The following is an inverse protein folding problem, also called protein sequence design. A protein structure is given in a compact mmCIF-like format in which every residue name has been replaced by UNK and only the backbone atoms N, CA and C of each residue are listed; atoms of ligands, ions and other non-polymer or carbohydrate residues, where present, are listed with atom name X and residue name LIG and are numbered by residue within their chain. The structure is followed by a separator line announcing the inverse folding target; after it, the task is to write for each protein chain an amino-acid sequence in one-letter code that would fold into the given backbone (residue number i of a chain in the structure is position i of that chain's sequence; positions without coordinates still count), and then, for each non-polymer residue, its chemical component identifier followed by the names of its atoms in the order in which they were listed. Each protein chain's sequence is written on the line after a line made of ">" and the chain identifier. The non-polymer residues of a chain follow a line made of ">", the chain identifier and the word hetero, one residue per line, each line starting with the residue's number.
data_IF_886286972522
#
_entry.id   IF_886286972522
#
_cell.length_a   1.000
_cell.length_b   1.000
_cell.length_c   1.000
_cell.angle_alpha   90.00
_cell.angle_beta   90.00
_cell.angle_gamma   90.00
#
_symmetry.space_group_name_H-M   'P 1'
#
loop_
_entity.id
_entity.type
_entity.pdbx_description
1 polymer ?
#
# COMPACT_ATOMS: atom_id res chain seq x y z
N UNK A 1 4.41 -29.05 16.12
CA UNK A 1 5.85 -29.17 17.17
C UNK A 1 5.40 -29.40 18.42
N UNK A 2 5.03 -28.44 18.89
CA UNK A 2 5.13 -28.20 20.65
C UNK A 2 3.54 -29.80 21.30
N UNK A 3 2.91 -29.73 20.28
CA UNK A 3 1.80 -31.11 20.42
C UNK A 3 2.45 -32.36 19.77
N UNK A 4 3.69 -32.52 20.04
CA UNK A 4 4.62 -33.42 19.37
C UNK A 4 5.05 -34.10 18.06
N UNK A 5 4.76 -32.98 17.19
CA UNK A 5 5.04 -33.44 16.13
C UNK A 5 6.40 -33.52 15.24
N UNK A 6 6.91 -33.99 14.57
CA UNK A 6 8.08 -34.39 14.24
C UNK A 6 8.82 -33.24 13.16
N UNK A 7 8.00 -32.67 12.64
CA UNK A 7 8.47 -31.83 11.44
C UNK A 7 7.11 -30.86 11.22
N UNK A 8 7.21 -30.15 10.10
CA UNK A 8 6.28 -29.38 9.42
C UNK A 8 6.28 -29.38 7.62
N UNK A 9 5.51 -29.56 6.95
CA UNK A 9 5.91 -28.89 5.21
C UNK A 9 4.83 -27.73 5.33
N UNK A 10 5.43 -26.74 4.92
CA UNK A 10 5.25 -25.43 4.46
C UNK A 10 6.06 -24.98 3.16
N UNK A 11 4.74 -24.44 2.40
CA UNK A 11 4.89 -23.43 1.45
C UNK A 11 5.96 -22.56 1.32
N UNK A 12 5.53 -21.77 2.51
CA UNK A 12 6.22 -20.39 3.07
C UNK A 12 7.59 -21.01 3.27
N UNK A 13 8.11 -22.40 3.46
CA UNK A 13 9.82 -22.54 3.85
C UNK A 13 10.48 -22.47 2.43
N UNK A 14 9.33 -22.00 1.54
CA UNK A 14 10.59 -21.63 0.13
C UNK A 14 10.79 -20.28 0.05
N UNK A 15 10.40 -19.33 1.23
CA UNK A 15 10.43 -18.13 0.82
C UNK A 15 11.52 -17.49 2.32
N UNK A 16 11.12 -18.18 3.38
CA UNK A 16 11.69 -18.02 4.43
C UNK A 16 11.97 -19.50 5.28
N UNK A 17 12.70 -19.77 5.17
CA UNK A 17 13.43 -21.32 5.71
C UNK A 17 13.93 -21.58 6.95
N UNK A 18 14.95 -20.39 6.76
CA UNK A 18 15.77 -19.75 7.89
C UNK A 18 14.83 -19.45 9.42
N UNK A 19 13.64 -18.84 9.31
CA UNK A 19 13.04 -18.23 10.34
C UNK A 19 12.36 -19.90 10.69
N UNK A 20 11.34 -20.66 10.10
CA UNK A 20 11.24 -22.03 10.46
C UNK A 20 12.08 -22.49 10.74
N UNK A 21 13.23 -22.74 10.51
CA UNK A 21 13.85 -23.25 11.12
C UNK A 21 14.60 -23.19 12.39
N UNK A 22 14.49 -21.54 12.80
CA UNK A 22 14.59 -20.94 13.86
C UNK A 22 13.84 -21.42 15.23
N UNK A 23 12.38 -21.00 14.74
CA UNK A 23 10.93 -21.75 15.56
C UNK A 23 11.57 -22.94 15.65
N UNK A 24 11.48 -24.10 14.92
CA UNK A 24 11.93 -26.01 14.85
C UNK A 24 13.10 -25.68 16.23
N UNK A 25 14.19 -25.02 16.22
CA UNK A 25 14.91 -25.32 17.02
C UNK A 25 14.44 -24.59 18.46
N UNK A 26 13.88 -23.04 18.72
CA UNK A 26 13.67 -22.81 19.52
C UNK A 26 12.44 -23.76 20.49
N UNK A 27 11.60 -24.58 19.53
CA UNK A 27 10.37 -25.58 20.52
C UNK A 27 11.30 -26.79 20.73
N UNK A 28 12.67 -27.08 19.52
CA UNK A 28 13.32 -28.10 20.18
C UNK A 28 14.08 -27.96 22.19
N UNK A 29 14.51 -26.86 22.05
CA UNK A 29 15.41 -26.16 23.30
C UNK A 29 14.10 -25.95 24.32
N UNK A 30 12.38 -26.04 24.26
CA UNK A 30 11.75 -25.37 24.98
C UNK A 30 11.66 -24.21 25.44
N UNK A 31 12.11 -23.58 24.24
CA UNK A 31 11.76 -22.18 24.41
C UNK A 31 10.78 -21.60 23.52
N UNK A 32 9.77 -21.77 23.93
CA UNK A 32 8.15 -21.53 23.63
C UNK A 32 8.26 -20.32 22.89
N UNK A 33 8.43 -19.21 24.25
CA UNK A 33 7.93 -18.02 23.85
C UNK A 33 8.76 -17.03 22.70
N UNK A 34 10.46 -17.34 22.77
CA UNK A 34 10.89 -16.59 21.15
C UNK A 34 10.34 -17.62 19.93
N UNK A 35 10.06 -18.91 19.83
CA UNK A 35 9.39 -19.39 19.27
C UNK A 35 8.34 -18.70 18.16
N UNK A 36 7.06 -18.26 19.25
CA UNK A 36 5.94 -17.67 19.15
C UNK A 36 6.36 -16.56 18.84
N UNK A 37 7.33 -15.35 19.18
CA UNK A 37 7.34 -14.26 18.76
C UNK A 37 7.70 -13.95 17.44
N UNK A 38 8.60 -14.88 17.02
CA UNK A 38 9.15 -15.56 15.48
C UNK A 38 7.88 -15.89 14.38
N UNK A 39 7.13 -16.68 15.12
CA UNK A 39 6.10 -17.29 14.31
C UNK A 39 5.16 -16.11 13.99
N UNK A 40 4.92 -14.97 15.20
CA UNK A 40 3.88 -13.77 14.81
C UNK A 40 4.85 -12.51 13.76
N UNK A 41 5.90 -12.73 14.17
CA UNK A 41 6.92 -11.55 12.70
C UNK A 41 6.52 -12.22 11.58
N UNK A 42 6.19 -13.57 11.54
CA UNK A 42 5.76 -14.25 9.79
C UNK A 42 4.67 -14.71 9.30
N UNK A 43 3.58 -14.46 10.64
CA UNK A 43 2.28 -15.03 10.67
C UNK A 43 1.51 -14.22 8.82
N UNK A 44 1.50 -13.19 8.91
CA UNK A 44 1.23 -13.15 7.73
C UNK A 44 1.73 -13.40 6.41
N UNK A 45 3.07 -13.34 6.52
CA UNK A 45 3.47 -13.98 4.89
C UNK A 45 3.00 -15.60 5.12
N UNK A 46 3.01 -15.83 6.45
CA UNK A 46 2.88 -17.70 5.92
C UNK A 46 1.11 -17.46 5.48
N UNK A 47 -0.10 -16.87 6.01
CA UNK A 47 -1.23 -16.71 5.88
C UNK A 47 -1.18 -16.22 4.25
N UNK A 48 -0.81 -15.11 3.83
CA UNK A 48 -0.79 -14.96 2.14
C UNK A 48 -0.46 -15.53 1.26
N UNK A 49 0.56 -16.58 1.52
CA UNK A 49 1.48 -17.47 0.93
C UNK A 49 0.35 -19.16 0.93
N UNK A 50 -0.65 -19.40 2.20
CA UNK A 50 -1.51 -20.39 2.56
C UNK A 50 -2.15 -20.47 1.74
N UNK A 51 -2.87 -18.92 1.75
CA UNK A 51 -4.51 -18.57 1.12
C UNK A 51 -4.10 -18.18 -0.67
N UNK A 52 -2.91 -17.81 -1.60
CA UNK A 52 -3.00 -17.93 -2.79
C UNK A 52 -2.08 -18.98 -3.29
N UNK A 53 -1.83 -19.89 -2.97
CA UNK A 53 -1.37 -21.64 -3.50
C UNK A 53 -0.03 -21.31 -3.99
N UNK A 54 0.55 -21.86 -4.88
CA UNK A 54 1.81 -21.50 -5.95
C UNK A 54 2.10 -19.88 -6.58
N UNK A 55 0.85 -19.17 -6.31
CA UNK A 55 0.97 -17.43 -6.54
C UNK A 55 2.01 -17.06 -5.85
N UNK A 56 1.59 -16.67 -4.63
CA UNK A 56 2.02 -15.92 -3.29
C UNK A 56 3.72 -16.36 -3.17
N UNK A 57 4.05 -17.68 -3.81
CA UNK A 57 4.89 -18.23 -3.14
C UNK A 57 6.09 -17.41 -4.27
N UNK A 58 5.32 -18.27 -5.51
CA UNK A 58 6.16 -17.16 -7.02
C UNK A 58 6.51 -15.77 -6.53
N UNK A 59 5.12 -15.45 -6.36
CA UNK A 59 5.31 -13.43 -6.33
C UNK A 59 6.83 -13.31 -5.45
N UNK A 60 6.71 -13.96 -4.04
CA UNK A 60 7.72 -13.52 -2.98
C UNK A 60 9.37 -13.93 -3.65
N UNK A 61 8.94 -15.47 -4.02
CA UNK A 61 10.44 -15.71 -4.53
C UNK A 61 11.13 -14.87 -5.75
N UNK A 62 10.11 -14.35 -6.75
CA UNK A 62 10.62 -13.28 -8.01
C UNK A 62 11.09 -11.76 -7.19
N UNK A 63 10.23 -11.74 -5.92
CA UNK A 63 10.41 -10.35 -5.48
C UNK A 63 11.94 -10.11 -4.67
N UNK A 64 12.45 -11.43 -4.81
CA UNK A 64 13.97 -11.70 -3.70
C UNK A 64 14.74 -12.12 -4.89
N UNK A 65 14.11 -11.81 -6.12
CA UNK A 65 15.35 -11.99 -7.29
C UNK A 65 15.45 -13.41 -7.57
N UNK A 66 14.61 -14.46 -7.56
CA UNK A 66 14.97 -15.64 -7.35
C UNK A 66 14.10 -16.21 -8.52
N UNK A 67 14.33 -16.45 -9.40
CA UNK A 67 13.71 -16.22 -11.20
C UNK A 67 12.91 -17.71 -11.04
N UNK A 68 11.71 -17.85 -10.94
CA UNK A 68 10.62 -18.97 -10.58
C UNK A 68 10.07 -19.16 -11.75
N UNK A 69 9.92 -17.94 -12.86
CA UNK A 69 8.94 -17.80 -14.25
C UNK A 69 7.52 -17.42 -13.29
N UNK A 70 6.27 -16.90 -13.97
CA UNK A 70 5.05 -16.43 -13.69
C UNK A 70 4.53 -18.08 -13.25
N UNK A 71 3.29 -18.03 -12.85
CA UNK A 71 2.24 -19.07 -12.61
C UNK A 71 1.69 -19.50 -13.95
N UNK A 72 1.25 -21.05 -14.03
CA UNK A 72 0.45 -20.93 -15.42
C UNK A 72 -0.61 -20.77 -15.11
N UNK A 73 -1.17 -20.13 -16.17
CA UNK A 73 -3.16 -20.20 -16.17
C UNK A 73 -3.78 -21.19 -15.67
N UNK A 74 -4.86 -21.02 -15.18
CA UNK A 74 -5.54 -19.71 -14.96
C UNK A 74 -5.43 -18.78 -13.83
N UNK A 75 -3.90 -19.37 -13.14
CA UNK A 75 -4.08 -18.47 -12.06
C UNK A 75 -2.81 -17.28 -12.11
N UNK A 76 -3.10 -15.97 -11.37
CA UNK A 76 -3.08 -15.04 -11.87
C UNK A 76 -2.67 -14.04 -10.29
N UNK A 77 -2.29 -12.90 -10.27
CA UNK A 77 -2.03 -11.95 -9.61
C UNK A 77 -3.27 -11.02 -10.12
N UNK A 78 -3.63 -10.77 -8.38
CA UNK A 78 -4.90 -10.15 -9.05
C UNK A 78 -6.42 -10.93 -8.71
N UNK A 79 -5.93 -11.74 -8.73
CA UNK A 79 -6.74 -13.19 -8.57
C UNK A 79 -6.19 -14.03 -7.22
N UNK A 80 -5.83 -15.22 -7.44
CA UNK A 80 -5.69 -15.87 -6.10
C UNK A 80 -4.67 -15.00 -5.01
N UNK A 81 -3.80 -14.45 -5.62
CA UNK A 81 -2.99 -13.23 -4.79
C UNK A 81 -3.36 -11.70 -5.23
N UNK A 82 -4.29 -11.41 -4.58
CA UNK A 82 -4.96 -9.61 -4.40
C UNK A 82 -4.16 -8.90 -4.53
N UNK A 83 -4.12 -7.73 -5.38
CA UNK A 83 -2.92 -6.55 -5.39
C UNK A 83 -2.15 -6.28 -3.85
N UNK A 84 -3.44 -6.30 -3.10
CA UNK A 84 -3.25 -5.32 -1.56
C UNK A 84 -2.18 -6.80 -1.06
N UNK A 85 -2.76 -8.03 -1.40
CA UNK A 85 -2.17 -8.97 -0.49
C UNK A 85 -0.17 -9.17 -1.19
N UNK A 86 -0.52 -8.80 -2.51
CA UNK A 86 0.53 -9.21 -2.99
C UNK A 86 1.85 -7.83 -2.14
N UNK A 87 1.18 -6.52 -2.02
CA UNK A 87 1.80 -5.68 -1.62
C UNK A 87 2.18 -5.51 -0.12
N UNK A 88 1.09 -6.31 0.38
CA UNK A 88 1.28 -6.71 1.90
C UNK A 88 2.53 -7.64 2.04
N UNK A 89 2.37 -8.40 1.12
CA UNK A 89 3.71 -9.44 1.62
C UNK A 89 5.46 -8.78 0.75
N UNK A 90 5.05 -8.29 -0.36
CA UNK A 90 6.25 -7.22 -0.29
C UNK A 90 6.79 -6.50 1.00
N UNK A 91 6.00 -5.38 1.62
CA UNK A 91 6.12 -4.79 3.19
C UNK A 91 6.76 -5.69 3.92
N UNK A 92 5.98 -6.73 4.12
CA UNK A 92 6.28 -7.73 5.22
C UNK A 92 7.63 -8.50 4.96
N UNK A 93 8.11 -8.75 3.40
CA UNK A 93 9.21 -9.37 3.17
C UNK A 93 10.90 -8.18 3.21
N UNK A 94 10.17 -6.96 3.51
CA UNK A 94 10.85 -6.01 3.22
C UNK A 94 11.38 -5.53 4.75
N UNK A 95 10.14 -5.59 5.75
CA UNK A 95 10.24 -5.88 7.20
C UNK A 95 11.59 -6.45 7.84
N UNK A 96 11.49 -7.98 7.47
CA UNK A 96 12.32 -9.47 7.32
C UNK A 96 13.85 -9.42 6.93
N UNK A 97 14.20 -8.27 5.98
CA UNK A 97 15.47 -8.03 5.19
C UNK A 97 15.58 -9.42 4.44
N UNK A 98 14.34 -9.76 3.87
CA UNK A 98 14.72 -10.94 2.83
C UNK A 98 14.39 -9.66 1.54
N UNK A 99 13.93 -9.11 1.25
CA UNK A 99 14.04 -7.63 0.29
C UNK A 99 14.59 -6.81 0.71
N UNK A 100 16.22 -6.07 -0.11
CA UNK A 100 16.79 -5.12 0.09
C UNK A 100 16.10 -4.00 -0.30
N UNK A 101 15.45 -2.89 0.45
CA UNK A 101 14.66 -1.70 -0.05
C UNK A 101 15.62 -1.29 -1.03
N UNK A 102 15.83 -0.33 -2.03
CA UNK A 102 16.42 0.46 -2.91
C UNK A 102 16.05 2.00 -3.13
N UNK A 103 17.42 3.10 -2.86
CA UNK A 103 17.09 4.11 -2.98
C UNK A 103 16.24 4.59 -4.39
N UNK A 104 15.22 5.84 -3.95
CA UNK A 104 14.61 7.00 -5.19
C UNK A 104 15.18 8.40 -4.63
N UNK A 105 15.91 8.90 -5.36
CA UNK A 105 16.60 10.04 -5.15
C UNK A 105 15.79 11.28 -5.43
N UNK A 106 15.71 11.80 -4.58
CA UNK A 106 14.63 13.27 -4.97
C UNK A 106 15.37 14.57 -5.35
N UNK A 107 15.73 14.57 -6.68
CA UNK A 107 16.19 16.11 -7.40
C UNK A 107 15.25 16.77 -7.05
N UNK A 108 14.99 17.71 -5.89
CA UNK A 108 14.62 19.02 -6.45
C UNK A 108 15.29 20.17 -6.57
N UNK A 109 15.34 20.89 -7.60
CA UNK A 109 16.13 21.88 -8.05
C UNK A 109 15.77 22.78 -7.07
N UNK A 110 16.63 23.70 -6.39
CA UNK A 110 18.16 23.81 -6.16
C UNK A 110 18.83 23.58 -5.04
N UNK A 111 18.14 22.21 -4.49
CA UNK A 111 19.53 21.83 -3.29
C UNK A 111 19.39 20.43 -3.27
N UNK A 112 20.66 19.25 -4.05
CA UNK A 112 20.43 17.77 -4.08
C UNK A 112 20.65 17.55 -2.59
N UNK A 113 19.19 16.79 -2.41
CA UNK A 113 18.93 16.58 -1.17
C UNK A 113 18.90 14.83 -1.64
N UNK A 114 20.48 14.46 -1.03
CA UNK A 114 20.68 13.16 -1.11
C UNK A 114 20.00 12.77 0.39
N UNK A 115 19.32 12.23 0.41
CA UNK A 115 18.23 10.57 1.23
C UNK A 115 18.51 9.44 0.53
N UNK A 116 18.65 8.41 1.27
CA UNK A 116 18.29 6.89 0.64
C UNK A 116 17.40 6.05 0.80
N UNK A 117 16.34 6.26 0.22
CA UNK A 117 14.85 5.53 0.09
C UNK A 117 14.59 5.12 -0.83
N UNK A 118 13.64 3.96 -0.54
CA UNK A 118 14.03 2.52 -1.33
C UNK A 118 13.09 1.69 -2.33
N UNK A 119 12.96 1.42 -3.91
CA UNK A 119 12.36 0.91 -4.58
C UNK A 119 13.03 -0.14 -5.72
N UNK A 120 11.92 -1.50 -6.46
CA UNK A 120 13.33 -2.01 -6.86
C UNK A 120 12.43 -2.35 -8.39
N UNK A 121 13.25 -2.10 -9.47
CA UNK A 121 13.42 -3.04 -10.93
C UNK A 121 13.02 -2.40 -12.24
N UNK A 122 12.12 -1.20 -11.70
CA UNK A 122 11.41 -0.80 -13.58
C UNK A 122 11.38 0.79 -13.16
N UNK A 123 11.75 1.24 -12.01
CA UNK A 123 11.61 2.71 -11.56
C UNK A 123 12.42 3.64 -11.90
N UNK A 124 12.74 4.67 -12.27
CA UNK A 124 13.88 5.64 -13.01
C UNK A 124 14.46 5.69 -11.57
N UNK A 125 16.21 5.54 -11.47
CA UNK A 125 16.76 5.83 -10.20
C UNK A 125 16.95 7.14 -9.55
N UNK A 126 16.56 8.01 -10.92
CA UNK A 126 16.41 9.59 -9.94
C UNK A 126 14.79 10.03 -10.66
N UNK A 127 13.87 10.30 -9.34
CA UNK A 127 12.82 11.35 -9.91
C UNK A 127 13.28 12.47 -10.71
N UNK A 128 13.81 12.92 -11.74
CA UNK A 128 13.51 14.15 -12.31
C UNK A 128 12.01 14.75 -12.48
N UNK A 129 11.67 16.12 -11.96
CA UNK A 129 11.05 16.72 -11.86
C UNK A 129 9.94 16.32 -11.17
N UNK A 130 9.64 16.22 -10.30
CA UNK A 130 8.60 15.39 -9.43
C UNK A 130 7.29 16.55 -9.72
N UNK A 131 6.78 16.75 -10.47
CA UNK A 131 5.47 17.42 -11.34
C UNK A 131 4.16 17.06 -10.78
N UNK A 132 4.42 16.15 -11.24
CA UNK A 132 3.04 15.20 -10.87
C UNK A 132 3.08 13.39 -11.17
N UNK A 133 2.56 12.38 -9.96
CA UNK A 133 2.87 11.49 -10.13
C UNK A 133 1.42 10.85 -10.18
N UNK A 134 0.96 10.10 -10.07
CA UNK A 134 -0.64 9.15 -10.09
C UNK A 134 -0.34 7.67 -9.24
N UNK A 135 -0.94 7.54 -8.06
CA UNK A 135 -1.22 6.39 -7.56
C UNK A 135 -2.64 5.77 -7.42
N UNK A 136 -2.74 4.91 -7.75
CA UNK A 136 -4.06 3.72 -7.22
C UNK A 136 -3.86 2.48 -6.28
N UNK A 137 -4.92 2.92 -5.72
CA UNK A 137 -5.07 1.33 -4.82
C UNK A 137 -6.79 1.08 -4.34
N UNK A 138 -6.71 -0.19 -3.97
CA UNK A 138 -8.11 -0.77 -3.54
C UNK A 138 -7.33 -1.45 -2.49
N UNK A 139 -8.59 -1.21 -1.42
CA UNK A 139 -7.74 -2.21 -0.25
C UNK A 139 -9.54 -2.90 0.15
N UNK A 140 -9.41 -4.29 1.15
CA UNK A 140 -11.14 -4.45 1.60
C UNK A 140 -11.64 -5.20 0.51
N UNK A 141 -13.16 -5.60 0.97
CA UNK A 141 -14.15 -5.87 -0.04
C UNK A 141 -15.70 -5.28 0.51
N UNK A 142 -16.35 -5.67 -0.16
CA UNK A 142 -17.85 -5.18 0.15
C UNK A 142 -18.20 -3.74 0.84
N UNK A 143 -18.98 -3.66 0.93
CA UNK A 143 -18.98 -1.92 1.33
C UNK A 143 -18.14 -0.81 1.81
N UNK A 144 -17.64 -1.65 2.82
CA UNK A 144 -16.28 -1.42 3.43
C UNK A 144 -14.92 -1.15 2.13
N UNK A 145 -15.15 -1.33 1.25
CA UNK A 145 -14.22 -1.37 0.36
C UNK A 145 -13.66 -0.07 -0.06
N UNK A 146 -12.12 0.17 0.34
CA UNK A 146 -11.57 1.28 0.02
C UNK A 146 -11.06 1.23 -1.52
N UNK A 147 -11.30 2.63 -2.05
CA UNK A 147 -10.76 3.24 -3.21
C UNK A 147 -9.83 4.50 -3.23
N UNK A 148 -8.26 4.19 -3.25
CA UNK A 148 -7.98 6.02 -3.47
C UNK A 148 -7.35 6.07 -4.30
N UNK A 149 -7.82 6.86 -5.35
CA UNK A 149 -7.24 7.26 -6.38
C UNK A 149 -6.27 8.39 -6.71
N UNK A 150 -5.13 9.56 -6.45
CA UNK A 150 -4.04 10.18 -5.72
C UNK A 150 -3.33 11.10 -7.07
N UNK A 151 -3.22 12.10 -6.79
CA UNK A 151 -2.07 12.60 -7.43
C UNK A 151 -1.22 13.55 -6.45
N UNK A 152 0.17 13.31 -6.50
CA UNK A 152 0.94 14.10 -5.59
C UNK A 152 2.09 14.70 -6.66
N UNK A 153 2.26 16.09 -6.29
CA UNK A 153 3.07 16.55 -6.92
C UNK A 153 3.39 17.99 -6.20
N UNK A 154 4.52 18.76 -6.94
CA UNK A 154 4.89 20.22 -6.13
C UNK A 154 3.91 21.39 -5.53
N UNK A 155 3.81 21.50 -5.39
CA UNK A 155 2.85 22.76 -4.70
C UNK A 155 2.81 23.93 -5.39
N UNK A 156 4.45 24.31 -6.26
CA UNK A 156 4.29 25.31 -7.65
C UNK A 156 3.81 25.02 -8.25
N UNK A 157 3.35 23.86 -8.90
CA UNK A 157 3.42 22.97 -10.09
C UNK A 157 1.88 22.89 -10.68
N UNK A 158 1.18 22.32 -11.80
CA UNK A 158 -0.11 22.18 -11.77
C UNK A 158 -0.52 21.34 -10.90
N UNK A 159 -0.56 20.43 -9.71
CA UNK A 159 -1.35 19.85 -8.64
C UNK A 159 -1.29 21.15 -7.33
N UNK A 160 -0.91 22.01 -7.37
CA UNK A 160 -0.75 23.07 -6.87
C UNK A 160 -1.88 24.50 -7.00
N UNK A 161 -2.28 24.18 -8.41
CA UNK A 161 -3.37 25.19 -8.84
C UNK A 161 -4.45 24.41 -9.00
N UNK A 162 -4.39 22.94 -9.22
CA UNK A 162 -5.69 22.11 -9.02
C UNK A 162 -6.16 22.31 -7.55
N UNK A 163 -4.73 21.94 -6.51
CA UNK A 163 -5.41 22.42 -5.00
C UNK A 163 -6.35 23.33 -4.57
N UNK A 164 -5.92 24.29 -4.69
CA UNK A 164 -6.24 25.89 -4.57
C UNK A 164 -7.90 25.73 -5.22
N UNK A 165 -8.02 25.19 -6.74
CA UNK A 165 -9.30 25.50 -7.24
C UNK A 165 -10.17 24.52 -6.76
N UNK A 166 -9.91 23.58 -6.45
CA UNK A 166 -10.39 22.35 -5.55
C UNK A 166 -11.01 23.07 -4.24
N UNK A 167 -10.40 23.55 -3.42
CA UNK A 167 -10.72 23.92 -2.17
C UNK A 167 -10.95 25.25 -2.39
N UNK A 168 -11.08 26.14 -3.30
CA UNK A 168 -11.71 27.01 -3.34
C UNK A 168 -13.02 27.40 -3.79
N UNK A 169 -13.54 26.14 -5.09
CA UNK A 169 -14.75 26.37 -5.22
C UNK A 169 -15.36 24.68 -4.80
N UNK A 170 -15.79 24.30 -3.52
CA UNK A 170 -16.37 22.74 -3.26
C UNK A 170 -17.86 23.28 -4.19
N UNK A 171 -17.95 21.96 -4.72
CA UNK A 171 -19.24 21.11 -4.84
C UNK A 171 -20.27 20.37 -4.19
N UNK A 172 -21.45 20.95 -4.49
CA UNK A 172 -22.55 19.91 -3.36
C UNK A 172 -22.36 18.43 -3.15
N UNK A 173 -21.88 18.14 -1.50
CA UNK A 173 -21.71 16.38 -1.88
C UNK A 173 -20.10 16.28 -1.99
N UNK A 174 -19.51 17.01 -2.51
CA UNK A 174 -18.11 16.44 -2.98
C UNK A 174 -17.01 18.05 -2.37
N UNK A 175 -17.25 18.03 -0.92
CA UNK A 175 -16.43 19.58 -0.25
C UNK A 175 -14.76 19.28 -0.27
N UNK A 176 -14.13 19.31 -1.22
CA UNK A 176 -12.92 19.08 -0.39
C UNK A 176 -11.87 19.54 0.71
N UNK A 177 -11.88 18.58 1.66
CA UNK A 177 -11.51 19.27 3.27
C UNK A 177 -9.81 18.33 3.37
N UNK A 178 -9.07 19.23 4.43
CA UNK A 178 -7.69 18.73 4.85
C UNK A 178 -7.86 17.53 5.21
N UNK A 179 -6.55 16.47 5.01
CA UNK A 179 -6.86 15.61 5.82
C UNK A 179 -5.91 16.24 7.53
N UNK A 180 -6.69 15.81 8.20
CA UNK A 180 -5.94 16.13 9.49
C UNK A 180 -6.34 14.98 10.55
N UNK A 181 -5.08 14.92 11.52
CA UNK A 181 -5.22 13.81 12.52
C UNK A 181 -6.39 14.19 13.89
N UNK A 182 -6.21 15.15 14.11
CA UNK A 182 -7.56 16.09 14.75
C UNK A 182 -7.72 17.65 14.64
N UNK A 183 -8.73 18.21 14.92
CA UNK A 183 -8.59 19.47 14.47
C UNK A 183 -7.77 20.37 15.00
N UNK A 184 -7.21 21.36 14.10
CA UNK A 184 -5.71 22.13 14.35
C UNK A 184 -4.14 21.34 13.60
N UNK A 185 -4.44 19.89 14.17
CA UNK A 185 -3.40 19.17 13.05
C UNK A 185 -3.12 18.72 11.86
N UNK A 186 -3.21 19.63 10.91
CA UNK A 186 -3.19 19.00 9.65
C UNK A 186 -1.94 18.14 8.98
N UNK A 187 -2.28 17.29 8.25
CA UNK A 187 -1.02 16.60 8.05
C UNK A 187 -0.33 17.15 6.72
N UNK A 188 1.44 16.95 6.91
CA UNK A 188 2.06 17.39 5.90
C UNK A 188 3.16 15.96 4.99
N UNK A 189 2.97 15.86 3.79
CA UNK A 189 2.76 17.13 2.74
C UNK A 189 0.81 17.06 2.76
N UNK A 190 0.52 18.76 2.36
CA UNK A 190 -0.69 18.91 3.07
C UNK A 190 -1.77 18.36 1.81
N UNK A 191 -2.60 17.34 2.19
CA UNK A 191 -3.46 16.47 1.29
C UNK A 191 -5.14 17.18 1.74
N UNK A 192 -5.49 16.88 0.00
CA UNK A 192 -6.89 17.36 0.10
C UNK A 192 -7.52 15.83 0.19
N UNK A 193 -8.24 15.85 0.74
CA UNK A 193 -9.57 14.63 0.42
C UNK A 193 -10.51 14.93 0.30
N UNK A 194 -11.43 14.79 -1.52
CA UNK A 194 -12.48 14.58 -2.16
C UNK A 194 -13.21 13.34 -2.57
N UNK A 195 -14.24 13.35 -1.77
CA UNK A 195 -15.00 12.22 -1.79
C UNK A 195 -15.73 12.15 -3.33
N UNK A 196 -15.31 10.38 -3.99
CA UNK A 196 -15.59 10.39 -5.03
C UNK A 196 -16.84 10.10 -5.23
N UNK A 197 -17.91 9.75 -4.27
CA UNK A 197 -19.05 9.72 -3.80
C UNK A 197 -19.86 10.40 -3.59
N UNK A 198 -21.25 11.13 -4.24
CA UNK A 198 -22.11 12.13 -3.65
C UNK A 198 -22.64 12.15 -1.79
N UNK A 199 -22.16 12.68 -1.34
CA UNK A 199 -22.47 12.93 0.42
C UNK A 199 -23.87 14.00 -0.10
N UNK A 200 -24.79 12.51 0.80
CA UNK A 200 -26.40 13.22 0.45
C UNK A 200 -26.98 13.31 2.11
N UNK A 201 -26.07 13.00 3.06
CA UNK A 201 -26.09 12.53 4.31
C UNK A 201 -25.16 12.75 6.02
N UNK A 202 -25.12 13.14 6.68
CA UNK A 202 -24.45 13.67 7.81
C UNK A 202 -23.93 12.25 8.19
N UNK A 203 -24.57 11.11 7.82
CA UNK A 203 -23.99 9.80 8.43
C UNK A 203 -22.95 9.45 7.40
N UNK A 204 -22.90 9.69 6.07
CA UNK A 204 -22.05 9.65 5.44
C UNK A 204 -20.76 10.36 5.04
N UNK A 205 -21.30 11.52 5.59
CA UNK A 205 -20.48 12.56 5.50
C UNK A 205 -19.12 12.07 6.87
N UNK A 206 -20.03 11.95 8.05
CA UNK A 206 -19.32 11.16 9.57
C UNK A 206 -18.59 10.33 8.84
N UNK A 207 -18.99 9.47 7.96
CA UNK A 207 -17.61 7.96 8.05
C UNK A 207 -16.64 8.92 6.42
N UNK A 208 -16.83 9.70 6.04
CA UNK A 208 -15.88 10.05 4.93
C UNK A 208 -14.46 10.98 5.70
N UNK A 209 -15.59 12.23 6.79
CA UNK A 209 -14.44 13.21 7.35
C UNK A 209 -14.08 12.55 8.84
N UNK A 210 -14.76 11.52 9.51
CA UNK A 210 -14.35 10.71 9.96
C UNK A 210 -13.43 9.43 9.80
N UNK A 211 -13.22 8.45 9.93
CA UNK A 211 -12.64 7.28 9.64
C UNK A 211 -11.34 7.41 8.24
N UNK A 212 -12.62 7.74 7.15
CA UNK A 212 -11.83 7.55 6.16
C UNK A 212 -10.58 8.54 6.52
N UNK A 213 -11.02 9.92 7.09
CA UNK A 213 -9.81 11.11 7.30
C UNK A 213 -9.05 11.03 8.03
N UNK A 214 -9.21 10.40 9.07
CA UNK A 214 -8.07 9.64 9.62
C UNK A 214 -6.89 8.73 9.27
N UNK A 215 -7.54 7.97 9.24
CA UNK A 215 -6.84 6.83 8.23
C UNK A 215 -5.92 7.52 7.26
N UNK A 216 -6.51 8.49 5.97
CA UNK A 216 -5.62 9.10 5.18
C UNK A 216 -4.76 9.94 5.44
N UNK A 217 -5.19 10.68 6.99
CA UNK A 217 -4.04 11.50 7.61
C UNK A 217 -3.08 10.54 8.34
N UNK A 218 -3.14 9.42 8.90
CA UNK A 218 -2.46 8.50 9.61
C UNK A 218 -1.06 8.19 8.34
N UNK A 219 -1.97 7.87 7.00
CA UNK A 219 -0.91 7.22 5.80
C UNK A 219 -0.21 7.83 5.35
N UNK A 220 -0.62 9.21 5.64
CA UNK A 220 0.58 10.16 4.95
C UNK A 220 1.64 10.25 6.00
N UNK A 221 1.30 10.42 7.23
CA UNK A 221 2.60 10.54 8.08
C UNK A 221 3.27 9.02 8.18
N UNK A 222 2.69 8.08 8.15
CA UNK A 222 3.52 6.91 8.48
C UNK A 222 4.53 6.84 6.99
N UNK A 223 3.89 7.43 6.29
CA UNK A 223 4.70 7.34 4.30
C UNK A 223 6.07 8.75 4.86
N UNK A 224 5.71 8.90 5.48
CA UNK A 224 6.95 10.03 5.66
C UNK A 224 7.58 9.31 6.57
N UNK A 225 6.99 8.99 8.06
CA UNK A 225 8.07 8.17 9.11
C UNK A 225 8.63 7.14 8.80
N UNK A 226 8.28 6.20 7.32
CA UNK A 226 8.86 5.40 6.74
C UNK A 226 9.75 5.85 6.17
N UNK A 227 9.93 6.93 5.25
CA UNK A 227 10.79 7.86 4.74
C UNK A 227 10.40 7.42 2.93
N UNK A 228 8.68 6.76 2.78
CA UNK A 228 8.45 6.48 1.51
C UNK A 228 8.34 8.25 0.94
N UNK A 229 7.93 9.31 2.05
CA UNK A 229 7.56 10.45 1.81
C UNK A 229 8.94 10.88 2.37
N UNK A 230 10.33 11.59 1.73
CA UNK A 230 10.96 12.41 2.88
C UNK A 230 10.58 13.73 3.28
N UNK A 231 11.35 13.68 4.46
CA UNK A 231 10.78 14.59 5.68
C UNK A 231 11.05 16.33 5.10
N UNK A 232 12.41 16.47 3.77
CA UNK A 232 13.30 17.54 3.50
C UNK A 232 11.78 17.94 2.24
N UNK A 233 10.73 17.08 1.31
CA UNK A 233 10.19 17.56 0.27
C UNK A 233 8.56 17.65 1.01
N UNK A 234 7.99 17.39 2.44
CA UNK A 234 6.71 17.48 2.85
C UNK A 234 6.22 18.68 2.66
N UNK A 235 7.12 20.02 2.71
CA UNK A 235 6.71 21.53 2.37
C UNK A 235 6.25 21.87 1.25
N UNK A 236 7.60 21.14 -0.19
CA UNK A 236 7.49 21.10 -1.31
C UNK A 236 6.25 20.35 -2.36
N UNK A 237 5.42 19.12 -1.19
CA UNK A 237 4.81 18.55 -2.35
C UNK A 237 3.06 18.68 -1.17
N UNK A 238 2.48 18.39 -2.31
CA UNK A 238 0.98 18.53 -1.96
C UNK A 238 0.36 17.19 -2.64
N UNK A 239 -0.51 16.62 -2.02
CA UNK A 239 -1.38 15.25 -2.21
C UNK A 239 -2.65 15.63 -2.47
N UNK A 240 -3.88 15.53 -3.73
CA UNK A 240 -4.94 15.33 -3.96
C UNK A 240 -5.44 13.86 -4.20
N UNK A 241 -6.01 13.47 -2.80
CA UNK A 241 -6.69 12.31 -2.78
C UNK A 241 -8.10 11.77 -2.83
N UNK A 242 -8.55 11.10 -4.12
CA UNK A 242 -10.14 10.60 -4.56
C UNK A 242 -10.34 10.05 -3.33
N UNK A 243 -11.07 9.76 -2.88
CA UNK A 243 -11.71 8.67 -1.38
C UNK A 243 -12.74 8.41 -1.83
N UNK A 244 -12.76 7.11 -1.63
CA UNK A 244 -14.30 6.45 -2.21
C UNK A 244 -14.75 5.40 -0.80
N UNK A 245 -16.11 6.35 -0.51
CA UNK A 245 -16.26 5.04 0.41
C UNK A 245 -17.65 4.66 0.58
N UNK A 246 -18.50 3.47 0.00
CA UNK A 246 -19.79 3.42 -0.23
C UNK A 246 -20.77 3.89 0.57
N UNK A 247 -21.50 4.06 -0.03
CA UNK A 247 -23.01 4.63 0.62
C UNK A 247 -23.46 3.85 1.80
N UNK A 248 -23.59 2.58 1.70
CA UNK A 248 -24.07 1.53 2.32
C UNK A 248 -23.00 1.16 3.51
N UNK A 249 -21.82 1.69 3.41
CA UNK A 249 -20.52 1.38 4.37
C UNK A 249 -21.22 1.96 5.91
N UNK A 250 -20.83 0.36 7.19
CA UNK A 250 -21.39 0.95 8.60
C UNK A 250 -20.69 0.81 9.26
N UNK A 251 -19.29 -0.05 9.30
CA UNK A 251 -18.29 -0.33 9.98
C UNK A 251 -17.14 0.47 10.22
N UNK A 252 -17.15 1.51 11.24
CA UNK A 252 -15.88 2.74 10.86
C UNK A 252 -14.55 1.69 11.38
N UNK A 253 -14.53 0.89 11.74
CA UNK A 253 -13.17 0.50 12.17
C UNK A 253 -12.78 -0.29 10.48
N UNK A 254 -13.23 -0.73 9.56
CA UNK A 254 -13.18 -1.82 8.50
C UNK A 254 -12.84 -0.30 7.62
N UNK A 255 -13.63 1.06 7.48
CA UNK A 255 -13.42 1.86 6.72
C UNK A 255 -12.36 2.75 7.12
N UNK A 256 -11.64 2.64 8.45
CA UNK A 256 -10.57 3.53 8.64
C UNK A 256 -9.00 2.29 8.38
N UNK A 257 -9.42 1.32 8.24
CA UNK A 257 -8.75 -0.11 8.12
C UNK A 257 -7.99 -0.14 6.79
N UNK A 258 -9.50 -0.28 5.59
CA UNK A 258 -9.10 -0.01 4.44
C UNK A 258 -8.49 1.31 3.93
N UNK A 259 -9.09 1.98 4.28
CA UNK A 259 -8.53 3.31 3.55
C UNK A 259 -7.05 4.05 3.94
N UNK A 260 -6.70 3.48 5.47
CA UNK A 260 -5.70 3.75 5.88
C UNK A 260 -4.35 2.85 4.28
N UNK A 261 -5.02 1.16 4.45
CA UNK A 261 -4.06 0.56 3.37
C UNK A 261 -4.13 0.78 2.17
N UNK A 262 -5.31 1.30 1.94
CA UNK A 262 -5.25 1.93 -0.26
C UNK A 262 -4.70 3.07 -0.09
N UNK A 263 -4.19 4.02 0.94
CA UNK A 263 -3.97 5.05 0.86
C UNK A 263 -1.95 4.98 0.72
N UNK A 264 -1.77 4.14 2.10
CA UNK A 264 -0.80 3.97 1.88
C UNK A 264 0.01 3.14 0.61
N UNK A 265 -0.73 2.21 0.01
CA UNK A 265 -0.52 1.59 -1.29
C UNK A 265 -0.48 2.95 -2.21
N UNK A 266 -1.65 3.58 -2.77
CA UNK A 266 -1.68 4.52 -3.36
C UNK A 266 -0.24 5.45 -3.06
N UNK A 267 -0.16 5.85 -2.26
CA UNK A 267 0.94 6.86 -1.88
C UNK A 267 2.88 6.47 -2.38
N UNK A 268 2.48 4.71 -2.05
CA UNK A 268 3.91 4.14 -2.56
C UNK A 268 3.98 3.62 -3.98
N UNK A 269 2.89 3.68 -4.77
CA UNK A 269 2.64 3.05 -5.66
C UNK A 269 3.35 4.79 -6.75
N UNK A 270 2.61 5.80 -6.67
CA UNK A 270 2.75 7.35 -6.99
C UNK A 270 4.19 7.49 -6.72
N UNK A 271 4.95 7.36 -5.67
CA UNK A 271 6.64 7.49 -5.38
C UNK A 271 7.03 6.90 -6.17
N UNK A 272 6.81 5.37 -6.30
CA UNK A 272 7.89 4.22 -7.05
C UNK A 272 7.35 4.17 -8.64
N UNK A 273 6.38 5.14 -8.88
CA UNK A 273 6.09 5.04 -10.20
C UNK A 273 5.39 3.87 -10.97
N UNK A 274 4.49 3.23 -10.09
CA UNK A 274 4.69 1.65 -10.28
C UNK A 274 3.00 1.88 -10.66
N UNK A 275 2.59 1.27 -11.29
CA UNK A 275 2.93 -0.09 -12.16
C UNK A 275 3.68 0.21 -13.36
N UNK A 276 4.57 -0.52 -13.61
CA UNK A 276 5.31 -0.06 -14.87
C UNK A 276 4.60 -0.74 -16.43
N UNK A 277 5.22 -0.09 -17.11
CA UNK A 277 4.48 -0.49 -18.48
C UNK A 277 4.70 -2.35 -19.22
N UNK A 278 5.69 -2.25 -18.70
CA UNK A 278 6.22 -4.04 -18.63
C UNK A 278 5.04 -4.87 -17.69
N UNK A 279 5.19 -4.41 -16.56
CA UNK A 279 4.27 -5.01 -15.72
C UNK A 279 2.54 -5.59 -16.07
N UNK A 280 2.26 -3.66 -16.54
CA UNK A 280 0.95 -3.66 -17.27
C UNK A 280 0.84 -4.88 -18.53
N UNK A 281 2.12 -4.75 -19.31
CA UNK A 281 1.58 -5.73 -20.83
C UNK A 281 1.74 -7.34 -20.09
N UNK A 282 2.58 -7.65 -18.98
CA UNK A 282 2.30 -9.23 -18.78
C UNK A 282 1.02 -9.50 -17.97
N UNK A 283 0.45 -8.67 -17.52
CA UNK A 283 -0.88 -8.99 -16.57
C UNK A 283 -1.95 -8.37 -17.13
N UNK A 284 -2.00 -8.00 -18.67
CA UNK A 284 -3.30 -7.30 -18.46
C UNK A 284 -4.32 -8.44 -19.35
N UNK A 285 -3.94 -9.46 -20.22
CA UNK A 285 -4.68 -10.35 -20.57
C UNK A 285 -5.32 -11.28 -19.42
N UNK A 286 -4.31 -11.39 -17.65
CA UNK A 286 -4.05 -12.00 -16.73
C UNK A 286 -5.56 -11.51 -16.18
N UNK A 287 -5.62 -9.68 -15.91
CA UNK A 287 -6.59 -9.18 -15.23
C UNK A 287 -8.17 -8.81 -14.86
N UNK A 288 -8.43 -9.24 -13.72
CA UNK A 288 -10.03 -9.69 -13.66
C UNK A 288 -10.52 -8.12 -13.20
N UNK A 289 -11.27 -7.41 -14.29
CA UNK A 289 -11.86 -6.00 -13.36
C UNK A 289 -13.13 -6.59 -12.59
N UNK A 290 -13.21 -5.88 -11.10
CA UNK A 290 -14.38 -6.55 -10.55
C UNK A 290 -16.08 -6.55 -11.32
N UNK A 291 -16.23 -5.62 -11.67
CA UNK A 291 -16.97 -5.97 -12.64
C UNK A 291 -17.09 -6.36 -14.53
N UNK A 292 -16.16 -7.26 -14.74
CA UNK A 292 -16.14 -8.01 -15.88
C UNK A 292 -17.34 -8.98 -15.88
N UNK A 293 -18.15 -8.78 -17.03
CA UNK A 293 -18.71 -9.67 -17.33
C UNK A 293 -18.04 -10.94 -17.48
N UNK A 294 -18.31 -11.86 -16.32
CA UNK A 294 -18.48 -13.27 -17.09
C UNK A 294 -19.38 -14.17 -17.54
N UNK A 295 -19.43 -14.46 -18.77
CA UNK A 295 -20.51 -15.84 -19.04
C UNK A 295 -20.46 -16.81 -18.35
#
# INVERSE_FOLDING_TARGET
>A
LAAGCSGAILASANVIPDIWVQIYNHIKNGELQKARELQYKVQKIARIIAGSGPVGAKAALNMMKIKVGPVRQHLSVGGELTYEAREELRLDLEKIGKIQPKPVTFEIEEKPLEQRFMAIDITPEVIKDFNLRIGEALAGLGAEAAHIDLVVGRKDGPVGAAFVKAKAAPTPGHEPLLAILEPNLAVKPATLIVPTVTITSMRQASLVYGPAQAAVAKAVLDSVADGTIPKEAVEDLIIIANVFVHPSAVDRQRVYINNYKAMRHAIRKAIEGRPTIDELMENKERAKHPFKYTP
#
